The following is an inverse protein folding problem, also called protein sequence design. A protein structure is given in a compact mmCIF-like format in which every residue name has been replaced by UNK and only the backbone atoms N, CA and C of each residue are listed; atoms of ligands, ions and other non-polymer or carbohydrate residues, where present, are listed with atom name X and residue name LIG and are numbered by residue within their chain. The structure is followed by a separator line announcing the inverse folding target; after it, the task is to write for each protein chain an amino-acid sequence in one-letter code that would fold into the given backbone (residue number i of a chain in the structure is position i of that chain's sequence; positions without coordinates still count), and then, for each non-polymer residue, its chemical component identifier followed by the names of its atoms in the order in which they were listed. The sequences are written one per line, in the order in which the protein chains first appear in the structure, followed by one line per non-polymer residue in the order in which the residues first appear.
data_IF_452581565097
#
_entry.id   IF_452581565097
#
_cell.length_a   1.000
_cell.length_b   1.000
_cell.length_c   1.000
_cell.angle_alpha   90.00
_cell.angle_beta   90.00
_cell.angle_gamma   90.00
#
_symmetry.space_group_name_H-M   'P 1'
#
loop_
_entity.id
_entity.type
_entity.pdbx_description
1 polymer ?
#
# COMPACT_ATOMS: atom_id res chain seq x y z
N UNK A 1 -2.19 -15.99 -13.36
CA UNK A 1 -2.14 -15.16 -14.07
C UNK A 1 -1.23 -14.09 -13.43
N UNK A 2 -1.31 -13.70 -12.56
CA UNK A 2 -0.18 -12.78 -11.56
C UNK A 2 1.37 -13.59 -11.76
N UNK A 3 1.62 -14.41 -11.35
CA UNK A 3 3.15 -14.76 -11.42
C UNK A 3 3.38 -14.64 -12.87
N UNK A 4 2.49 -14.81 -14.24
CA UNK A 4 3.64 -14.81 -15.60
C UNK A 4 3.48 -13.44 -15.87
N UNK A 5 2.13 -12.77 -15.44
CA UNK A 5 2.73 -11.09 -15.70
C UNK A 5 3.88 -10.61 -14.71
N UNK A 6 3.90 -11.18 -13.64
CA UNK A 6 5.23 -10.52 -13.08
C UNK A 6 6.63 -10.67 -13.42
N UNK A 7 6.42 -11.68 -14.24
CA UNK A 7 7.42 -12.15 -15.24
C UNK A 7 7.51 -11.28 -16.52
N UNK A 8 6.40 -11.25 -17.08
CA UNK A 8 6.55 -10.66 -18.79
C UNK A 8 6.68 -9.38 -18.23
N UNK A 9 6.22 -8.76 -17.69
CA UNK A 9 5.99 -7.42 -17.41
C UNK A 9 7.72 -6.86 -16.38
N UNK A 10 8.12 -7.52 -15.73
CA UNK A 10 9.44 -7.32 -14.69
C UNK A 10 8.72 -6.34 -13.85
N UNK A 11 7.52 -7.10 -13.01
CA UNK A 11 6.96 -6.16 -11.77
C UNK A 11 7.61 -6.15 -10.28
N UNK A 12 8.07 -5.16 -9.87
CA UNK A 12 8.84 -5.17 -8.93
C UNK A 12 7.96 -4.55 -7.73
N UNK A 13 6.94 -3.76 -7.99
CA UNK A 13 5.81 -2.94 -6.82
C UNK A 13 4.75 -3.50 -7.00
N UNK A 14 4.09 -4.02 -5.93
CA UNK A 14 2.34 -3.92 -6.14
C UNK A 14 1.93 -3.20 -4.83
N UNK A 15 0.37 -3.20 -5.43
CA UNK A 15 -0.46 -2.01 -4.65
C UNK A 15 -1.34 -2.53 -3.72
N UNK A 16 -1.51 -2.62 -2.80
CA UNK A 16 -2.64 -3.71 -1.80
C UNK A 16 -3.62 -2.26 -1.82
N UNK A 17 -5.03 -2.35 -2.29
CA UNK A 17 -5.87 -1.86 -1.99
C UNK A 17 -6.82 -2.76 -1.91
N UNK A 18 -6.95 -3.76 -1.00
CA UNK A 18 -7.82 -4.30 -0.43
C UNK A 18 -8.86 -4.01 0.51
N UNK A 19 -9.70 -4.37 1.37
CA UNK A 19 -10.12 -4.33 2.56
C UNK A 19 -9.02 -5.25 3.25
N UNK A 20 -9.32 -4.50 4.97
CA UNK A 20 -8.14 -5.59 5.79
C UNK A 20 -8.18 -6.81 5.91
N UNK A 21 -9.35 -7.47 5.78
CA UNK A 21 -9.11 -8.71 5.47
C UNK A 21 -8.10 -9.71 4.58
N UNK A 22 -8.44 -8.91 3.18
CA UNK A 22 -7.73 -9.82 2.45
C UNK A 22 -6.01 -9.25 2.12
N UNK A 23 -6.14 -8.13 2.76
CA UNK A 23 -4.50 -7.33 2.86
C UNK A 23 -3.49 -8.23 2.80
N UNK A 24 -3.21 -9.29 3.97
CA UNK A 24 -2.40 -10.06 4.55
C UNK A 24 -2.19 -11.05 3.02
N UNK A 25 -3.62 -11.83 2.64
CA UNK A 25 -3.79 -12.84 1.44
C UNK A 25 -2.41 -12.19 0.59
N UNK A 26 -3.07 -11.12 -0.38
CA UNK A 26 -2.52 -10.34 -1.39
C UNK A 26 -1.45 -9.67 -1.29
N UNK A 27 -0.85 -9.51 0.09
CA UNK A 27 0.80 -9.17 -0.03
C UNK A 27 1.60 -10.89 0.20
N UNK A 28 0.98 -12.14 0.57
CA UNK A 28 1.54 -13.50 0.60
C UNK A 28 1.54 -13.63 -0.92
N UNK A 29 0.68 -13.67 -1.96
CA UNK A 29 0.43 -13.62 -3.55
C UNK A 29 1.55 -12.99 -4.44
N UNK A 30 1.82 -11.77 -3.51
CA UNK A 30 3.19 -10.76 -4.29
C UNK A 30 4.87 -11.01 -4.09
N UNK A 31 4.57 -12.04 -2.59
CA UNK A 31 5.96 -12.73 -2.33
C UNK A 31 5.70 -13.69 -3.39
N UNK A 32 5.32 -14.79 -3.13
CA UNK A 32 4.91 -15.82 -4.07
C UNK A 32 6.01 -15.18 -5.50
N UNK A 33 4.96 -14.18 -6.19
CA UNK A 33 5.43 -13.83 -7.41
C UNK A 33 6.34 -12.69 -7.24
N UNK A 34 7.45 -12.84 -6.53
CA UNK A 34 8.40 -12.47 -6.69
C UNK A 34 8.72 -10.80 -6.44
N UNK A 35 7.20 -10.27 -6.37
CA UNK A 35 7.09 -8.98 -5.93
C UNK A 35 7.48 -8.47 -4.60
N UNK A 36 8.82 -7.54 -4.48
CA UNK A 36 9.52 -7.22 -3.27
C UNK A 36 9.03 -6.23 -2.75
N UNK A 37 8.87 -5.20 -3.14
CA UNK A 37 7.95 -3.95 -2.95
C UNK A 37 6.47 -3.62 -2.88
N UNK A 38 5.57 -3.14 -1.81
CA UNK A 38 4.54 -2.97 -1.69
C UNK A 38 4.16 -1.73 -0.99
N UNK A 39 3.23 -1.40 -1.97
CA UNK A 39 2.28 0.16 -1.12
C UNK A 39 1.38 -0.46 -0.65
N UNK A 40 0.79 -0.05 0.41
CA UNK A 40 0.07 -0.34 1.09
C UNK A 40 -0.94 0.20 1.46
N UNK A 41 -2.37 0.52 0.65
CA UNK A 41 -3.07 1.72 1.06
C UNK A 41 -4.66 0.83 1.91
N UNK A 42 -4.07 -0.54 2.72
CA UNK A 42 -5.53 -0.81 3.16
C UNK A 42 -4.63 -0.30 4.43
N UNK A 43 -5.85 -0.20 5.30
CA UNK A 43 -5.60 0.51 7.22
C UNK A 43 -5.84 -0.44 8.08
N UNK A 44 -4.48 -1.72 7.50
CA UNK A 44 -4.26 -2.82 8.30
C UNK A 44 -2.95 -2.94 8.35
N UNK A 45 -1.91 -2.98 9.22
CA UNK A 45 -0.45 -3.80 8.72
C UNK A 45 -0.36 -5.15 8.13
N UNK A 46 0.53 -4.99 7.38
CA UNK A 46 0.96 -6.53 6.78
C UNK A 46 2.03 -7.25 7.38
N UNK A 47 2.21 -8.64 7.61
CA UNK A 47 3.80 -9.24 7.51
C UNK A 47 4.46 -9.19 6.05
N UNK A 48 5.19 -9.30 6.62
CA UNK A 48 6.13 -9.60 5.49
C UNK A 48 7.68 -9.88 6.20
N UNK A 49 8.81 -10.79 4.90
CA UNK A 49 10.07 -11.03 5.67
C UNK A 49 11.10 -9.71 5.53
N UNK A 50 11.77 -9.22 5.82
CA UNK A 50 12.90 -8.03 5.90
C UNK A 50 13.08 -8.07 4.44
N UNK A 51 13.37 -8.98 3.26
CA UNK A 51 13.83 -8.70 2.19
C UNK A 51 12.59 -7.67 1.63
N UNK A 52 11.46 -7.85 1.76
CA UNK A 52 10.12 -6.84 1.19
C UNK A 52 10.19 -5.71 1.77
N UNK A 53 10.24 -4.77 1.12
CA UNK A 53 9.93 -3.02 1.43
C UNK A 53 8.57 -3.29 1.15
N UNK A 54 8.13 -1.85 2.76
CA UNK A 54 6.57 -1.74 2.71
C UNK A 54 6.47 -0.67 2.99
N UNK A 55 5.94 0.00 2.11
CA UNK A 55 5.47 1.81 2.32
C UNK A 55 3.85 1.67 3.07
N UNK A 56 3.36 1.67 4.16
CA UNK A 56 2.29 1.48 4.87
C UNK A 56 1.42 3.68 4.15
N UNK A 57 0.45 3.28 3.16
CA UNK A 57 -0.11 4.73 3.17
C UNK A 57 -0.84 4.92 4.00
N UNK A 58 -0.60 6.14 4.70
CA UNK A 58 -2.05 6.76 5.66
C UNK A 58 -2.35 7.94 5.33
N UNK A 59 -3.17 8.83 4.72
CA UNK A 59 -3.85 10.25 4.29
C UNK A 59 -4.00 10.77 6.05
N UNK A 60 -4.52 10.30 7.01
CA UNK A 60 -4.85 11.17 7.83
C UNK A 60 -4.30 12.17 8.32
N UNK A 61 -3.22 12.09 8.84
CA UNK A 61 -2.45 13.26 9.15
C UNK A 61 -2.46 14.02 7.96
N UNK A 62 -2.00 13.73 6.88
CA UNK A 62 -2.57 15.05 5.71
C UNK A 62 -3.36 15.64 5.31
N UNK A 63 -4.85 14.85 5.63
CA UNK A 63 -6.17 15.41 5.50
C UNK A 63 -6.20 16.09 6.59
N UNK A 64 -5.71 15.93 7.79
CA UNK A 64 -5.81 16.62 9.18
C UNK A 64 -5.57 18.03 9.31
N UNK A 65 -4.08 17.76 8.42
CA UNK A 65 -3.20 18.85 7.45
C UNK A 65 -4.14 20.18 7.34
N UNK A 66 -4.46 19.42 5.80
CA UNK A 66 -5.42 20.26 5.02
C UNK A 66 -6.64 20.70 5.30
N UNK A 67 -7.28 20.36 6.02
CA UNK A 67 -8.51 20.22 6.71
C UNK A 67 -8.30 21.60 7.81
N UNK A 68 -7.14 21.46 8.11
CA UNK A 68 -6.53 23.14 9.44
C UNK A 68 -6.29 24.10 8.26
N UNK A 69 -5.73 23.90 7.35
CA UNK A 69 -5.33 24.92 6.58
C UNK A 69 -6.63 25.71 6.18
N UNK A 70 -7.29 24.81 5.18
CA UNK A 70 -8.49 25.31 4.67
C UNK A 70 -9.75 25.62 5.78
N UNK A 71 -9.89 25.34 6.67
CA UNK A 71 -10.66 26.56 8.18
C UNK A 71 -10.37 27.62 8.15
N UNK A 72 -8.50 27.17 8.43
CA UNK A 72 -7.92 28.74 8.43
C UNK A 72 -7.79 30.12 7.44
N UNK A 73 -8.34 29.82 6.74
CA UNK A 73 -7.88 29.93 5.04
C UNK A 73 -8.85 30.91 4.23
N UNK A 74 -10.15 30.15 4.62
CA UNK A 74 -11.94 30.21 4.63
C UNK A 74 -12.21 31.24 5.66
N UNK A 75 -12.24 31.12 6.73
CA UNK A 75 -12.82 31.73 7.63
C UNK A 75 -12.18 33.38 8.66
N UNK A 76 -11.10 33.76 8.10
CA UNK A 76 -9.97 34.59 7.71
C UNK A 76 -10.25 35.72 6.48
#
# INVERSE_FOLDING_TARGET
ELDSATEEFDIEIGVITTPPSAAQAVANLFLQANVNAILNFSPTRISVPECCLVHNIDFTVRLDILCYKLGNEILN
#
